data_IF_148859701840
#
_entry.id   IF_148859701840
#
_cell.length_a   1.000
_cell.length_b   1.000
_cell.length_c   1.000
_cell.angle_alpha   90.00
_cell.angle_beta   90.00
_cell.angle_gamma   90.00
#
_symmetry.space_group_name_H-M   'P 1'
#
loop_
_entity.id
_entity.type
_entity.pdbx_description
1 polymer ?
#
# COMPACT_ATOMS: atom_id res chain seq x y z
N UNK A 1 4.06 -4.26 -11.65
CA UNK A 1 2.88 -3.84 -10.53
C UNK A 1 2.03 -5.43 -10.80
N UNK A 2 1.90 -6.20 -10.02
CA UNK A 2 1.05 -7.16 -9.80
C UNK A 2 0.12 -6.74 -8.83
N UNK A 3 -1.49 -6.28 -9.33
CA UNK A 3 -2.20 -6.29 -8.37
C UNK A 3 -2.67 -6.91 -7.58
N UNK A 4 -2.36 -7.99 -7.19
CA UNK A 4 -2.64 -9.28 -6.54
C UNK A 4 -1.65 -10.06 -5.25
N UNK A 5 -1.69 -9.12 -4.51
CA UNK A 5 -0.78 -9.84 -3.00
C UNK A 5 -1.96 -9.63 -2.46
N UNK A 6 -1.85 -10.78 -1.60
CA UNK A 6 -2.65 -10.85 -0.51
C UNK A 6 -1.62 -9.89 0.71
N UNK A 7 -2.24 -8.90 1.47
CA UNK A 7 -1.31 -8.54 2.16
C UNK A 7 -0.83 -9.29 3.68
N UNK A 8 -0.33 -9.60 3.81
CA UNK A 8 0.12 -10.11 5.74
C UNK A 8 0.44 -9.24 6.49
N UNK A 9 -0.35 -8.45 7.04
CA UNK A 9 0.42 -7.44 7.98
C UNK A 9 0.37 -7.98 9.83
N UNK A 10 0.90 -7.50 10.19
CA UNK A 10 0.74 -8.87 11.44
C UNK A 10 -0.23 -8.43 12.89
N UNK A 11 -1.20 -7.55 11.84
CA UNK A 11 -2.50 -7.08 12.44
C UNK A 11 -3.51 -8.25 12.69
N UNK A 12 -3.05 -9.33 13.73
CA UNK A 12 -3.54 -10.24 14.20
C UNK A 12 -4.57 -10.02 15.39
N UNK A 13 -5.08 -8.47 15.45
CA UNK A 13 -6.06 -8.46 16.70
C UNK A 13 -7.31 -8.66 16.51
N UNK A 14 -8.04 -8.90 15.56
CA UNK A 14 -9.53 -9.36 15.94
C UNK A 14 -9.80 -10.93 15.52
N UNK A 15 -8.58 -11.57 16.07
CA UNK A 15 -9.12 -12.84 16.43
C UNK A 15 -10.26 -13.10 17.34
N UNK A 16 -11.51 -14.11 16.89
CA UNK A 16 -12.06 -14.86 17.17
C UNK A 16 -11.67 -16.24 16.58
N UNK A 17 -10.75 -17.18 16.74
CA UNK A 17 -10.29 -17.71 16.22
C UNK A 17 -9.55 -18.82 16.93
N UNK A 18 -9.24 -20.36 16.28
CA UNK A 18 -8.25 -21.21 16.58
C UNK A 18 -7.18 -21.18 15.60
N UNK A 19 -6.24 -21.61 15.62
CA UNK A 19 -4.90 -20.63 14.42
C UNK A 19 -5.29 -21.84 13.25
N UNK A 20 -6.09 -21.91 12.78
CA UNK A 20 -5.99 -23.51 11.41
C UNK A 20 -5.78 -22.41 10.53
N UNK A 21 -5.41 -20.79 10.33
CA UNK A 21 -5.13 -20.24 8.98
C UNK A 21 -3.41 -19.63 9.56
N UNK A 22 -2.42 -20.37 8.72
CA UNK A 22 -1.30 -20.04 9.66
C UNK A 22 0.03 -19.96 8.51
N UNK A 23 1.15 -19.82 8.86
CA UNK A 23 2.01 -19.08 7.76
C UNK A 23 2.32 -20.28 6.09
N UNK A 24 2.23 -21.31 6.75
CA UNK A 24 2.12 -22.58 5.63
C UNK A 24 0.99 -22.67 4.78
N UNK A 25 -0.23 -22.29 5.26
CA UNK A 25 -1.32 -22.32 4.58
C UNK A 25 -1.82 -20.47 3.80
N UNK A 26 -1.04 -19.83 4.37
CA UNK A 26 -0.69 -18.49 3.08
C UNK A 26 0.07 -18.87 2.01
N UNK A 27 0.97 -19.41 2.15
CA UNK A 27 2.44 -19.58 1.31
C UNK A 27 1.76 -20.10 0.18
N UNK A 28 1.05 -21.32 0.68
CA UNK A 28 0.42 -22.29 -0.22
C UNK A 28 -0.72 -22.03 -0.97
N UNK A 29 -1.80 -20.95 -0.31
CA UNK A 29 -2.77 -20.71 -1.10
C UNK A 29 -1.77 -19.41 -2.02
N UNK A 30 -1.02 -18.74 -2.00
CA UNK A 30 0.06 -17.88 -2.81
C UNK A 30 0.73 -18.95 -3.87
N UNK A 31 1.27 -19.53 -3.80
CA UNK A 31 1.29 -20.84 -4.94
C UNK A 31 0.20 -21.65 -5.70
N UNK A 32 -0.66 -21.12 -5.48
CA UNK A 32 -1.89 -21.85 -5.98
C UNK A 32 -2.78 -21.34 -6.81
N UNK A 33 -2.99 -19.51 -6.27
CA UNK A 33 -3.28 -18.45 -6.97
C UNK A 33 -2.05 -17.80 -7.82
N UNK A 34 -1.25 -17.85 -8.17
CA UNK A 34 0.25 -17.90 -8.48
C UNK A 34 0.30 -16.28 -8.16
N UNK A 35 0.05 -16.23 -6.96
CA UNK A 35 0.84 -14.80 -6.53
C UNK A 35 1.90 -15.03 -5.71
N UNK A 36 2.25 -13.69 -5.09
CA UNK A 36 3.87 -13.42 -4.52
C UNK A 36 3.41 -12.69 -3.31
N UNK A 37 3.74 -13.28 -1.91
CA UNK A 37 3.85 -12.20 -1.09
C UNK A 37 4.99 -11.18 -0.70
N UNK A 38 3.75 -9.97 0.22
CA UNK A 38 4.83 -9.17 0.73
C UNK A 38 4.06 -9.38 2.19
N UNK A 39 5.56 -9.89 2.88
CA UNK A 39 5.45 -10.29 4.46
C UNK A 39 6.11 -9.54 5.14
N UNK A 40 5.00 -8.89 6.28
CA UNK A 40 4.79 -8.80 7.26
C UNK A 40 5.74 -9.96 8.06
N UNK A 41 6.77 -8.69 8.85
CA UNK A 41 7.46 -9.22 10.02
C UNK A 41 6.93 -8.29 11.18
N UNK A 42 6.82 -8.51 12.66
CA UNK A 42 6.68 -7.81 13.91
C UNK A 42 7.78 -6.97 13.86
N UNK A 43 7.44 -5.87 14.45
CA UNK A 43 9.03 -4.71 14.28
C UNK A 43 9.35 -4.37 15.88
N UNK A 44 8.30 -4.94 16.99
CA UNK A 44 8.61 -4.31 18.32
C UNK A 44 7.49 -3.69 18.77
N UNK A 45 6.60 -2.93 18.02
CA UNK A 45 5.59 -2.12 18.18
C UNK A 45 3.62 -2.75 18.49
N UNK A 46 2.93 -2.47 19.18
CA UNK A 46 1.93 -3.43 19.19
C UNK A 46 0.78 -1.89 19.55
N UNK A 47 -0.36 -2.23 19.02
CA UNK A 47 -1.45 -1.14 19.01
C UNK A 47 -1.59 -0.58 20.59
N UNK A 48 -1.72 -1.29 21.38
CA UNK A 48 -1.58 -0.38 23.26
C UNK A 48 -0.80 0.54 23.04
N UNK A 49 0.09 0.77 22.39
CA UNK A 49 1.20 1.97 22.62
C UNK A 49 2.52 1.54 22.77
N UNK A 50 2.34 0.28 22.93
CA UNK A 50 3.97 -0.56 23.98
C UNK A 50 4.82 -0.52 22.90
N UNK A 51 6.30 -0.26 23.00
CA UNK A 51 7.09 -0.40 22.24
C UNK A 51 8.36 -1.10 23.32
N UNK A 52 8.89 -1.85 22.38
CA UNK A 52 9.65 -2.76 23.35
C UNK A 52 11.23 -1.78 23.10
N UNK A 53 12.14 -1.97 24.54
CA UNK A 53 13.05 -1.20 24.19
C UNK A 53 14.44 -1.96 22.87
N UNK A 54 14.83 -0.72 22.91
CA UNK A 54 16.43 -1.45 22.02
C UNK A 54 16.93 -2.62 22.25
N UNK A 55 17.51 -2.77 23.33
CA UNK A 55 18.00 -3.98 24.21
C UNK A 55 16.85 -5.38 24.36
N UNK A 56 15.74 -4.92 23.66
CA UNK A 56 14.51 -6.28 24.28
C UNK A 56 14.71 -6.66 22.86
N UNK A 57 15.00 -6.40 21.59
CA UNK A 57 14.66 -6.46 19.76
C UNK A 57 15.14 -8.10 19.53
N UNK A 58 16.52 -8.42 19.91
CA UNK A 58 17.28 -9.59 19.83
C UNK A 58 16.48 -10.58 19.77
N UNK A 59 15.69 -11.15 20.68
CA UNK A 59 14.86 -12.33 20.14
C UNK A 59 13.81 -12.03 18.80
N UNK A 60 13.24 -11.54 19.16
CA UNK A 60 12.30 -11.05 17.96
C UNK A 60 12.66 -10.82 16.39
N UNK A 61 14.16 -10.34 16.46
CA UNK A 61 14.85 -10.19 15.45
C UNK A 61 15.19 -11.67 15.30
N UNK A 62 15.28 -12.58 16.06
CA UNK A 62 15.45 -14.29 15.86
C UNK A 62 14.27 -14.72 14.71
N UNK A 63 12.91 -14.28 15.67
CA UNK A 63 11.72 -14.77 15.04
C UNK A 63 11.42 -13.98 13.85
N UNK A 64 11.86 -13.31 13.49
CA UNK A 64 11.26 -12.32 12.03
C UNK A 64 12.28 -13.02 11.16
N UNK A 65 13.76 -13.53 11.72
CA UNK A 65 14.88 -13.96 10.41
C UNK A 65 14.56 -15.16 10.55
N UNK A 66 13.85 -16.39 12.11
CA UNK A 66 12.74 -17.62 11.69
C UNK A 66 12.14 -17.85 10.80
N UNK A 67 10.94 -16.86 11.12
CA UNK A 67 9.86 -16.74 9.66
C UNK A 67 10.37 -16.97 8.20
N UNK A 68 11.16 -16.03 8.32
CA UNK A 68 12.17 -15.87 6.92
C UNK A 68 12.75 -16.82 5.90
N UNK A 69 13.49 -18.01 6.95
CA UNK A 69 13.92 -18.88 7.17
C UNK A 69 12.96 -20.27 6.29
N UNK A 70 12.00 -20.14 7.39
CA UNK A 70 10.41 -21.07 7.08
C UNK A 70 10.57 -20.58 5.93
N UNK A 71 10.35 -19.84 4.75
CA UNK A 71 9.50 -19.22 3.71
C UNK A 71 10.80 -19.73 2.77
N UNK A 72 11.88 -19.06 2.73
CA UNK A 72 13.10 -19.33 1.99
C UNK A 72 14.49 -19.97 2.06
N UNK A 73 14.45 -20.52 3.45
CA UNK A 73 15.61 -21.17 3.86
C UNK A 73 15.84 -22.55 2.90
N UNK A 74 17.05 -23.36 3.21
CA UNK A 74 17.55 -24.10 2.92
C UNK A 74 17.29 -25.56 4.01
N UNK A 75 16.39 -26.37 3.84
CA UNK A 75 16.06 -27.44 4.58
C UNK A 75 17.38 -28.12 5.40
N UNK A 76 18.88 -28.00 4.56
CA UNK A 76 19.50 -28.71 5.20
C UNK A 76 20.97 -28.05 6.49
N UNK A 77 20.04 -26.48 6.47
CA UNK A 77 21.50 -25.71 7.15
C UNK A 77 20.20 -24.56 8.14
N UNK A 78 18.97 -24.82 7.90
CA UNK A 78 18.27 -24.08 9.00
C UNK A 78 16.67 -24.64 9.25
N UNK A 79 16.85 -24.77 10.57
CA UNK A 79 15.33 -25.78 11.23
C UNK A 79 14.35 -25.21 10.82
N UNK A 80 13.95 -23.65 11.00
CA UNK A 80 12.68 -23.35 10.14
C UNK A 80 12.34 -24.21 8.42
N UNK A 81 13.38 -24.02 7.80
CA UNK A 81 13.40 -24.37 6.66
C UNK A 81 13.01 -26.20 7.07
N UNK A 82 13.76 -26.77 7.68
CA UNK A 82 13.58 -28.04 8.01
C UNK A 82 11.98 -28.66 8.12
N UNK A 83 11.73 -27.54 9.18
CA UNK A 83 10.38 -27.69 9.52
C UNK A 83 9.12 -27.66 8.23
N UNK A 84 9.14 -26.71 7.18
CA UNK A 84 8.83 -26.46 6.04
C UNK A 84 8.94 -27.62 5.30
N UNK A 85 9.63 -28.49 5.20
CA UNK A 85 10.10 -29.82 4.15
C UNK A 85 9.38 -30.72 5.25
N UNK A 86 9.43 -30.81 6.71
CA UNK A 86 8.84 -31.86 7.22
C UNK A 86 7.28 -31.80 7.02
N UNK A 87 6.72 -30.87 6.92
CA UNK A 87 5.63 -30.45 6.63
C UNK A 87 5.05 -30.29 4.89
N UNK A 88 5.54 -31.29 4.05
CA UNK A 88 5.39 -31.33 2.90
C UNK A 88 6.22 -30.49 2.07
N UNK A 89 6.74 -29.23 2.21
CA UNK A 89 6.78 -28.46 1.27
C UNK A 89 8.32 -28.61 1.10
N UNK A 90 8.94 -29.13 0.43
CA UNK A 90 10.46 -29.02 1.05
C UNK A 90 11.37 -27.80 0.10
N UNK A 91 11.18 -27.40 -0.97
CA UNK A 91 11.35 -25.81 -2.03
C UNK A 91 10.90 -24.93 -1.05
N UNK A 92 11.46 -24.16 -1.22
CA UNK A 92 11.52 -22.66 -0.78
C UNK A 92 9.79 -21.66 -2.07
N UNK A 93 9.67 -20.88 -1.27
CA UNK A 93 8.14 -20.29 -1.68
C UNK A 93 9.29 -19.08 -2.24
N UNK A 94 8.59 -18.34 -2.94
CA UNK A 94 8.83 -16.95 -3.28
C UNK A 94 8.39 -15.74 -2.18
N UNK A 95 9.65 -14.98 -2.26
CA UNK A 95 9.57 -14.00 -1.33
C UNK A 95 10.53 -13.02 -2.05
N UNK A 96 10.03 -11.55 -2.26
CA UNK A 96 11.20 -10.53 -2.94
C UNK A 96 10.88 -9.77 -1.91
N UNK A 97 9.68 -9.32 -0.81
CA UNK A 97 9.66 -8.00 -0.26
C UNK A 97 9.21 -8.49 0.97
N UNK A 98 9.88 -8.19 2.06
CA UNK A 98 9.44 -8.37 3.57
C UNK A 98 8.99 -6.71 3.88
N UNK A 99 7.89 -6.59 4.42
CA UNK A 99 7.57 -4.92 5.38
C UNK A 99 7.80 -5.10 6.78
N UNK A 100 8.70 -4.58 7.18
CA UNK A 100 9.22 -4.19 8.78
C UNK A 100 8.28 -3.52 9.70
N UNK A 101 7.43 -4.39 10.02
CA UNK A 101 5.93 -3.94 11.03
C UNK A 101 5.09 -3.52 9.81
N UNK A 102 4.02 -2.89 10.31
CA UNK A 102 3.09 -1.81 10.09
C UNK A 102 2.40 -0.64 10.66
N UNK A 103 2.62 0.23 10.32
CA UNK A 103 1.81 1.68 10.37
C UNK A 103 2.49 2.81 11.68
N UNK A 104 3.98 1.90 11.24
CA UNK A 104 4.80 2.69 12.31
C UNK A 104 4.99 3.95 12.74
N UNK A 105 4.45 4.67 11.77
CA UNK A 105 4.66 6.15 11.65
C UNK A 105 3.33 6.35 13.01
N UNK A 106 2.24 5.51 13.87
CA UNK A 106 2.45 5.81 14.56
C UNK A 106 3.34 5.49 16.32
N UNK A 107 4.65 5.40 16.00
CA UNK A 107 5.57 4.48 17.02
C UNK A 107 6.84 5.46 16.03
N UNK A 108 7.02 6.52 15.65
CA UNK A 108 7.96 7.15 14.75
C UNK A 108 9.58 6.95 15.20
N UNK A 109 9.10 7.68 16.62
CA UNK A 109 10.53 7.80 17.29
C UNK A 109 11.29 6.89 17.16
N UNK A 110 10.39 5.37 17.84
CA UNK A 110 10.97 4.29 18.08
C UNK A 110 11.56 3.39 16.67
N UNK A 111 10.71 3.68 15.62
CA UNK A 111 11.18 3.55 14.86
C UNK A 111 12.56 3.49 14.42
N UNK A 112 13.01 4.26 14.79
CA UNK A 112 14.69 4.62 13.81
C UNK A 112 15.15 3.54 14.57
N UNK A 113 15.18 3.61 15.61
CA UNK A 113 16.31 1.97 16.11
C UNK A 113 15.63 0.58 16.02
N UNK A 114 14.31 0.80 15.89
CA UNK A 114 13.32 -1.16 15.88
C UNK A 114 14.03 -1.24 14.04
N UNK A 115 13.62 -0.51 13.15
CA UNK A 115 14.30 -0.83 11.94
C UNK A 115 15.73 -1.20 11.54
N UNK A 116 16.17 0.11 12.31
CA UNK A 116 17.60 -0.19 12.49
C UNK A 116 18.11 -1.49 12.53
N UNK A 117 18.26 -2.04 13.78
CA UNK A 117 18.41 -3.20 14.40
C UNK A 117 17.67 -4.32 13.54
N UNK A 118 16.66 -4.14 13.07
CA UNK A 118 15.96 -5.68 12.35
C UNK A 118 16.64 -5.31 10.91
N UNK A 119 16.60 -4.42 10.06
CA UNK A 119 16.83 -4.59 9.10
C UNK A 119 18.33 -4.70 8.82
N UNK A 120 19.44 -4.32 9.82
CA UNK A 120 20.58 -4.27 9.55
C UNK A 120 21.26 -5.83 9.56
N UNK A 121 20.54 -6.59 10.56
CA UNK A 121 20.33 -8.21 10.69
C UNK A 121 19.73 -8.79 9.43
N UNK A 122 18.34 -8.59 9.80
CA UNK A 122 18.00 -9.62 8.29
C UNK A 122 18.45 -9.08 7.14
N UNK A 123 18.77 -7.71 6.68
CA UNK A 123 19.71 -7.40 5.02
C UNK A 123 20.99 -8.28 4.71
N UNK A 124 21.69 -8.41 5.94
CA UNK A 124 23.33 -8.92 5.84
C UNK A 124 22.72 -10.55 5.50
N UNK A 125 21.77 -11.43 5.96
CA UNK A 125 21.42 -12.99 5.95
C UNK A 125 20.72 -12.76 4.56
N UNK A 126 20.04 -12.09 4.39
CA UNK A 126 18.92 -12.11 3.58
C UNK A 126 19.01 -10.80 2.03
N UNK A 127 20.14 -10.84 1.29
CA UNK A 127 20.84 -9.46 1.12
C UNK A 127 19.88 -9.45 -0.32
N UNK A 128 19.04 -10.99 -1.08
CA UNK A 128 18.01 -10.36 -1.67
C UNK A 128 16.93 -10.46 -1.69
N UNK A 129 16.45 -10.33 -0.27
CA UNK A 129 15.11 -9.24 0.12
C UNK A 129 15.43 -7.79 -0.12
N UNK A 130 13.87 -7.08 -0.57
CA UNK A 130 13.91 -5.96 -0.30
C UNK A 130 12.97 -5.80 1.28
N UNK A 131 13.29 -4.51 2.03
CA UNK A 131 12.65 -4.31 2.98
C UNK A 131 11.77 -2.83 2.98
N UNK A 132 10.11 -2.65 3.28
CA UNK A 132 9.42 -2.12 3.69
C UNK A 132 9.45 -1.25 4.29
N UNK A 133 10.03 -0.25 4.18
CA UNK A 133 9.60 0.93 5.68
C UNK A 133 8.25 1.13 5.92
N UNK A 134 7.72 1.17 7.26
CA UNK A 134 5.74 2.03 7.27
C UNK A 134 5.64 3.05 8.24
N UNK A 135 6.71 4.05 8.25
CA UNK A 135 6.80 5.08 8.62
C UNK A 135 6.47 5.86 7.74
N UNK A 136 6.02 7.50 7.38
CA UNK A 136 5.65 8.26 6.71
C UNK A 136 6.81 8.40 6.41
N UNK A 137 7.26 8.53 4.53
CA UNK A 137 8.40 9.06 3.93
C UNK A 137 9.15 9.89 3.81
N UNK A 138 10.51 9.76 3.95
CA UNK A 138 11.62 10.43 4.98
C UNK A 138 11.64 11.01 5.98
N UNK A 139 10.14 10.85 7.09
CA UNK A 139 10.52 11.39 8.12
C UNK A 139 9.67 10.15 9.17
N UNK A 140 10.72 9.44 10.26
CA UNK A 140 12.26 10.00 10.67
C UNK A 140 13.08 9.56 9.27
N UNK A 141 14.31 10.62 9.24
CA UNK A 141 15.19 9.98 8.78
C UNK A 141 15.58 8.57 9.56
N UNK A 142 15.77 7.56 8.31
CA UNK A 142 16.04 6.34 8.75
C UNK A 142 17.36 5.44 8.39
N UNK A 143 17.72 4.59 9.05
CA UNK A 143 19.48 4.16 9.03
C UNK A 143 19.02 2.38 8.96
N UNK A 144 19.53 1.73 8.52
CA UNK A 144 19.57 1.63 6.38
C UNK A 144 18.86 2.68 6.18
N UNK A 145 18.96 3.41 5.38
CA UNK A 145 18.12 4.19 4.58
C UNK A 145 17.02 3.47 3.39
N UNK A 146 15.98 3.39 3.26
CA UNK A 146 15.23 2.08 3.19
C UNK A 146 14.45 2.91 1.49
N UNK A 147 14.55 1.73 0.90
CA UNK A 147 14.20 2.09 -0.72
C UNK A 147 13.09 1.46 -1.27
N UNK A 148 12.28 1.17 -0.14
CA UNK A 148 10.46 0.92 -0.50
C UNK A 148 10.09 1.32 0.69
N UNK A 149 9.02 2.12 0.41
CA UNK A 149 7.63 2.69 1.76
C UNK A 149 6.49 1.77 1.60
N UNK A 150 6.00 1.66 2.76
CA UNK A 150 4.05 1.46 2.35
C UNK A 150 3.44 2.85 2.98
N UNK A 151 2.50 3.27 2.02
CA UNK A 151 1.85 4.36 1.80
C UNK A 151 0.09 3.93 1.82
N UNK A 152 -0.62 4.36 3.33
CA UNK A 152 -1.82 3.85 3.24
C UNK A 152 -2.91 5.44 3.28
N UNK A 153 -3.84 5.29 2.92
CA UNK A 153 -4.90 6.04 2.40
C UNK A 153 -6.08 5.74 2.77
N UNK A 154 -7.02 6.21 4.06
CA UNK A 154 -8.27 6.25 4.19
C UNK A 154 -9.02 7.48 3.79
N UNK A 155 -9.76 7.67 2.90
CA UNK A 155 -10.29 8.88 2.74
C UNK A 155 -11.73 8.91 1.85
N UNK A 156 -12.26 10.31 1.45
CA UNK A 156 -13.22 10.44 0.48
C UNK A 156 -12.83 10.39 -0.89
N UNK A 157 -14.35 9.77 -1.59
CA UNK A 157 -13.99 9.64 -2.67
C UNK A 157 -13.83 10.96 -3.80
N UNK A 158 -14.19 11.63 -3.27
CA UNK A 158 -13.81 13.05 -3.70
C UNK A 158 -12.10 13.24 -3.77
N UNK A 159 -11.58 12.81 -2.21
CA UNK A 159 -9.98 13.27 -2.09
C UNK A 159 -9.43 12.35 -3.22
N UNK A 160 -9.93 11.15 -3.11
CA UNK A 160 -9.13 9.77 -4.35
C UNK A 160 -8.91 10.22 -6.06
N UNK A 161 -10.47 11.36 -5.84
CA UNK A 161 -10.23 11.75 -7.78
C UNK A 161 -9.85 12.79 -7.91
N UNK A 162 -9.25 13.83 -6.74
CA UNK A 162 -8.64 14.96 -6.82
C UNK A 162 -7.32 14.64 -6.62
N UNK A 163 -6.48 13.80 -5.68
CA UNK A 163 -5.52 13.05 -5.53
C UNK A 163 -4.84 12.47 -6.68
N UNK A 164 -5.73 12.13 -7.32
CA UNK A 164 -4.83 11.28 -9.08
C UNK A 164 -3.05 11.40 -9.38
N UNK A 165 -2.88 12.20 -8.89
CA UNK A 165 -1.48 13.45 -9.27
C UNK A 165 -0.43 13.07 -7.97
N UNK A 166 -0.91 12.71 -6.92
CA UNK A 166 -0.26 12.64 -5.85
C UNK A 166 1.20 12.46 -6.10
N UNK A 167 1.77 10.72 -7.17
CA UNK A 167 2.99 10.64 -7.21
C UNK A 167 3.33 11.33 -8.08
N UNK A 168 3.13 12.40 -8.97
CA UNK A 168 3.74 12.73 -9.92
C UNK A 168 4.62 13.72 -9.89
N UNK A 169 4.49 14.48 -9.05
CA UNK A 169 5.72 14.79 -8.49
C UNK A 169 7.01 14.34 -7.47
N UNK A 170 6.70 13.10 -7.24
CA UNK A 170 7.83 12.70 -6.05
C UNK A 170 9.12 12.53 -6.90
N UNK A 171 10.19 12.29 -6.33
CA UNK A 171 11.61 12.19 -6.97
C UNK A 171 11.50 10.57 -7.32
N UNK A 172 12.60 11.02 -8.61
CA UNK A 172 12.88 9.08 -9.29
C UNK A 172 13.95 9.30 -8.93
N UNK A 173 14.30 9.20 -7.61
CA UNK A 173 15.92 8.93 -6.76
C UNK A 173 15.79 7.32 -6.39
N UNK A 174 15.20 6.09 -7.13
CA UNK A 174 15.51 4.94 -6.64
C UNK A 174 14.66 4.17 -5.63
N UNK A 175 13.52 5.45 -5.10
CA UNK A 175 12.84 5.12 -3.91
C UNK A 175 11.87 4.64 -4.36
N UNK A 176 10.73 3.45 -4.13
CA UNK A 176 9.95 2.79 -5.00
C UNK A 176 8.46 2.68 -3.60
N UNK A 177 7.71 2.82 -4.22
CA UNK A 177 6.01 2.71 -2.96
C UNK A 177 5.38 1.50 -3.64
N UNK A 178 4.98 1.12 -2.19
CA UNK A 178 3.87 0.22 -2.47
C UNK A 178 2.22 1.14 -1.37
N UNK A 179 0.94 1.28 -2.21
CA UNK A 179 0.45 1.51 -1.99
C UNK A 179 -0.56 0.61 -1.11
N UNK A 180 0.00 -0.15 0.14
CA UNK A 180 -0.39 -1.09 0.78
C UNK A 180 -1.69 -0.91 1.74
N UNK A 181 -2.66 0.22 1.46
CA UNK A 181 -3.79 0.31 2.06
C UNK A 181 -4.21 1.49 1.16
N UNK A 182 -5.59 1.28 0.99
CA UNK A 182 -6.50 2.33 0.33
C UNK A 182 -7.84 2.12 0.21
N UNK A 183 -8.44 3.11 0.81
CA UNK A 183 -10.11 2.55 0.73
C UNK A 183 -11.01 4.32 0.59
N UNK A 184 -11.94 4.51 -0.29
CA UNK A 184 -12.87 5.25 0.21
C UNK A 184 -14.01 5.18 1.27
N UNK A 185 -14.12 5.98 2.25
CA UNK A 185 -14.40 4.85 2.86
C UNK A 185 -15.68 5.63 4.08
N UNK A 186 -15.99 6.87 3.30
CA UNK A 186 -16.63 8.17 3.88
C UNK A 186 -16.95 9.56 3.21
N UNK A 187 -17.91 9.62 3.23
CA UNK A 187 -18.41 10.99 2.38
C UNK A 187 -18.20 11.79 3.67
N UNK A 188 -17.89 11.91 4.60
CA UNK A 188 -17.22 12.93 5.61
C UNK A 188 -15.99 13.29 5.75
N UNK A 189 -15.37 14.18 5.26
CA UNK A 189 -13.76 14.58 5.32
C UNK A 189 -13.92 14.79 6.78
N UNK A 190 -14.74 15.69 7.92
CA UNK A 190 -14.00 15.55 8.93
C UNK A 190 -14.45 14.63 9.59
N UNK A 191 -14.88 13.42 9.36
CA UNK A 191 -15.38 12.37 10.79
C UNK A 191 -15.45 11.06 9.53
N UNK A 192 -13.98 11.00 8.71
CA UNK A 192 -14.10 9.65 8.54
C UNK A 192 -14.13 8.39 8.61
N UNK A 193 -13.65 7.89 9.94
CA UNK A 193 -13.62 7.03 10.52
C UNK A 193 -14.89 6.72 11.79
N UNK A 194 -15.91 7.82 11.17
CA UNK A 194 -17.58 7.97 12.23
C UNK A 194 -18.76 6.66 11.69
N UNK A 195 -19.48 6.95 12.08
CA UNK A 195 -20.74 6.52 11.87
C UNK A 195 -21.25 6.01 10.37
N UNK A 196 -22.01 5.14 10.00
CA UNK A 196 -22.76 5.26 8.73
C UNK A 196 -23.54 6.62 8.65
N UNK A 197 -24.33 6.79 9.40
CA UNK A 197 -24.97 8.16 9.87
C UNK A 197 -24.51 9.08 10.14
N UNK A 198 -23.34 9.12 9.92
CA UNK A 198 -22.31 10.41 9.79
C UNK A 198 -21.14 10.27 8.88
N UNK A 199 -21.60 9.18 7.37
CA UNK A 199 -20.92 9.41 6.45
C UNK A 199 -20.45 7.83 6.07
N UNK A 200 -19.73 7.53 6.96
CA UNK A 200 -19.44 6.46 6.76
C UNK A 200 -19.87 5.19 5.76
N UNK A 201 -19.81 4.21 4.82
CA UNK A 201 -19.70 3.86 3.69
C UNK A 201 -19.76 2.05 4.10
N UNK A 202 -20.78 1.46 4.51
CA UNK A 202 -20.92 0.33 5.13
C UNK A 202 -20.80 -0.94 3.99
N UNK A 203 -20.55 -0.51 2.63
CA UNK A 203 -20.24 -1.15 1.66
C UNK A 203 -19.65 -0.40 0.51
N UNK A 204 -19.50 -1.09 -0.28
CA UNK A 204 -18.27 0.66 -1.98
C UNK A 204 -19.86 0.63 -2.77
N UNK A 205 -19.63 2.20 -2.54
CA UNK A 205 -20.54 2.71 -3.75
C UNK A 205 -20.11 2.92 -5.18
N UNK A 206 -21.04 3.12 -6.08
CA UNK A 206 -20.35 3.20 -6.85
C UNK A 206 -19.37 4.76 -7.60
N UNK A 207 -19.73 5.82 -5.93
CA UNK A 207 -18.96 6.92 -5.54
C UNK A 207 -17.54 6.86 -5.00
N UNK A 208 -17.50 5.29 -4.55
CA UNK A 208 -16.54 5.52 -4.14
C UNK A 208 -15.20 4.78 -4.82
N UNK A 209 -15.75 3.49 -6.23
CA UNK A 209 -15.07 2.64 -6.70
C UNK A 209 -14.58 3.58 -7.60
N UNK A 210 -15.62 4.84 -8.33
CA UNK A 210 -15.44 5.89 -9.41
C UNK A 210 -13.97 6.82 -9.10
N UNK A 211 -14.16 7.12 -7.74
CA UNK A 211 -12.98 7.97 -7.22
C UNK A 211 -12.07 7.23 -7.04
N UNK A 212 -11.91 5.92 -6.43
CA UNK A 212 -11.03 5.09 -6.20
C UNK A 212 -10.24 4.73 -7.56
N UNK A 213 -10.51 3.73 -8.94
CA UNK A 213 -10.64 4.15 -10.15
C UNK A 213 -9.63 5.57 -10.79
N UNK A 214 -10.20 6.65 -10.30
CA UNK A 214 -9.32 8.15 -10.89
C UNK A 214 -8.11 7.96 -10.55
N UNK A 215 -7.95 7.67 -8.76
CA UNK A 215 -6.76 7.64 -7.94
C UNK A 215 -5.93 6.48 -8.72
N UNK A 216 -6.21 4.95 -8.83
CA UNK A 216 -5.52 3.96 -9.79
C UNK A 216 -4.94 4.37 -11.07
N UNK A 217 -5.70 5.43 -11.86
CA UNK A 217 -4.92 5.73 -13.09
C UNK A 217 -3.56 6.63 -12.61
N UNK A 218 -3.29 7.36 -11.12
CA UNK A 218 -1.97 7.80 -10.97
C UNK A 218 -1.43 6.58 -11.05
N UNK A 219 -1.18 5.97 -9.66
CA UNK A 219 -0.73 4.90 -9.75
C UNK A 219 0.03 4.08 -10.85
N UNK A 220 -0.96 3.41 -11.88
CA UNK A 220 -0.35 3.07 -13.29
C UNK A 220 0.58 3.97 -13.61
N UNK A 221 0.30 5.24 -13.64
CA UNK A 221 1.21 6.39 -14.88
C UNK A 221 1.90 6.66 -13.53
N UNK A 222 2.33 6.44 -12.75
CA UNK A 222 3.44 6.51 -11.61
C UNK A 222 3.96 4.92 -11.71
N UNK A 223 3.75 4.11 -12.40
CA UNK A 223 4.06 2.54 -11.73
C UNK A 223 5.61 2.44 -12.22
N UNK A 224 6.64 3.31 -12.64
CA UNK A 224 7.98 3.31 -12.74
C UNK A 224 8.54 3.46 -11.17
N UNK A 225 7.86 4.08 -10.58
CA UNK A 225 8.04 4.09 -9.14
C UNK A 225 6.91 3.33 -8.31
N UNK A 226 5.39 3.95 -8.14
CA UNK A 226 4.95 2.50 -7.75
C UNK A 226 4.86 1.55 -7.92
N UNK A 227 5.53 0.49 -7.33
CA UNK A 227 5.36 -0.84 -7.31
C UNK A 227 4.41 -2.02 -7.11
N UNK A 228 3.51 -1.23 -6.26
CA UNK A 228 2.35 -2.25 -5.64
C UNK A 228 1.57 -1.82 -5.61
N UNK A 229 0.09 -2.08 -4.89
CA UNK A 229 -0.86 -1.10 -4.56
C UNK A 229 -1.73 -2.19 -3.93
N UNK A 230 -2.99 -2.01 -2.89
CA UNK A 230 -4.03 -2.61 -2.43
C UNK A 230 -5.00 -2.09 -1.67
N UNK A 231 -6.02 -2.73 -2.17
CA UNK A 231 -7.56 -2.23 -1.30
C UNK A 231 -7.49 -2.90 0.05
N UNK A 232 -7.94 -2.40 1.15
CA UNK A 232 -7.98 -2.70 2.06
C UNK A 232 -9.67 -2.33 3.28
N UNK A 233 -10.15 -2.97 4.15
CA UNK A 233 -9.64 -4.57 4.00
C UNK A 233 -10.57 -5.09 3.04
N UNK A 234 -9.45 -6.68 2.83
CA UNK A 234 -9.80 -7.38 1.75
C UNK A 234 -11.51 -7.99 2.11
N UNK A 235 -11.74 -8.53 2.75
CA UNK A 235 -12.55 -9.54 3.20
C UNK A 235 -13.50 -9.20 4.69
N UNK A 236 -14.97 -9.30 4.78
CA UNK A 236 -15.77 -8.84 5.39
C UNK A 236 -17.06 -10.07 5.79
N UNK A 237 -16.79 -10.77 6.77
CA UNK A 237 -18.12 -11.36 7.49
C UNK A 237 -19.24 -10.49 7.65
N UNK A 238 -20.22 -10.65 6.91
CA UNK A 238 -21.27 -9.36 7.10
C UNK A 238 -22.12 -9.49 8.54
N UNK A 239 -22.01 -11.17 8.97
CA UNK A 239 -22.41 -10.94 10.35
C UNK A 239 -21.69 -10.49 11.28
N UNK A 240 -20.05 -9.97 11.11
CA UNK A 240 -19.15 -9.89 12.37
C UNK A 240 -18.26 -9.38 11.59
N UNK A 241 -18.73 -7.95 11.70
CA UNK A 241 -18.19 -6.47 11.21
C UNK A 241 -17.59 -5.35 12.01
N UNK A 242 -16.11 -5.21 12.36
CA UNK A 242 -15.39 -4.54 12.78
C UNK A 242 -14.64 -2.99 12.04
N UNK A 243 -14.89 -3.43 11.21
CA UNK A 243 -14.88 -2.20 9.83
C UNK A 243 -15.55 -2.14 8.03
N UNK A 244 -15.80 -1.29 8.08
CA UNK A 244 -16.31 -1.20 6.41
C UNK A 244 -15.98 0.07 5.83
N UNK A 245 -15.90 0.26 4.67
CA UNK A 245 -16.36 -1.08 3.53
C UNK A 245 -14.88 -1.77 3.57
N UNK A 246 -15.42 -2.55 3.12
CA UNK A 246 -14.80 -3.64 2.44
C UNK A 246 -14.77 -4.72 1.01
N UNK A 247 -13.60 -4.90 0.55
CA UNK A 247 -13.62 -5.02 -1.00
C UNK A 247 -14.63 -6.35 -1.05
N UNK A 248 -14.56 -8.10 -0.14
CA UNK A 248 -15.44 -8.49 -0.74
C UNK A 248 -16.42 -8.90 0.51
N UNK A 249 -17.84 -9.07 0.74
CA UNK A 249 -18.10 -9.50 1.87
C UNK A 249 -18.81 -10.81 1.27
N UNK A 250 -19.15 -11.45 2.77
CA UNK A 250 -19.53 -12.70 2.12
C UNK A 250 -20.17 -13.31 3.62
N UNK A 251 -21.26 -14.63 3.97
CA UNK A 251 -22.14 -14.87 4.57
C UNK A 251 -21.67 -16.65 4.81
N UNK A 252 -22.35 -17.35 5.64
CA UNK A 252 -21.84 -18.86 5.34
C UNK A 252 -22.30 -19.80 3.94
N UNK A 253 -22.83 -19.20 2.80
CA UNK A 253 -23.55 -19.62 1.95
C UNK A 253 -22.53 -19.16 0.76
N UNK A 254 -22.84 -17.54 0.91
CA UNK A 254 -22.89 -16.43 -0.66
C UNK A 254 -21.72 -15.31 -0.40
N UNK A 255 -21.20 -15.02 -1.66
CA UNK A 255 -19.80 -13.80 -1.34
C UNK A 255 -20.56 -13.03 -2.28
N UNK A 256 -20.41 -11.39 -1.98
CA UNK A 256 -21.13 -10.41 -2.53
C UNK A 256 -19.51 -9.24 -2.88
N UNK A 257 -19.58 -9.28 -4.46
CA UNK A 257 -18.40 -8.59 -4.97
C UNK A 257 -18.90 -7.10 -5.13
N UNK A 258 -18.44 -6.20 -4.33
CA UNK A 258 -18.49 -4.76 -4.32
C UNK A 258 -18.19 -4.48 -5.37
N UNK A 259 -18.90 -2.78 -5.38
CA UNK A 259 -18.21 -2.05 -7.16
C UNK A 259 -16.46 -1.92 -7.05
N UNK A 260 -15.89 -1.51 -5.60
CA UNK A 260 -14.34 -1.67 -5.99
C UNK A 260 -13.84 -2.80 -6.20
N UNK A 261 -14.70 -4.04 -5.66
CA UNK A 261 -13.98 -5.56 -6.65
C UNK A 261 -13.74 -5.09 -7.75
N UNK A 262 -15.13 -4.72 -8.22
CA UNK A 262 -15.32 -4.68 -10.13
C UNK A 262 -14.21 -3.67 -10.87
N UNK A 263 -14.01 -2.61 -10.00
CA UNK A 263 -12.95 -1.41 -10.14
C UNK A 263 -11.78 -2.42 -10.18
N UNK A 264 -10.71 -2.84 -9.04
CA UNK A 264 -9.83 -3.64 -8.78
C UNK A 264 -9.29 -4.47 -9.89
N UNK A 265 -10.43 -5.72 -10.23
CA UNK A 265 -10.54 -6.35 -11.65
C UNK A 265 -10.72 -6.10 -12.56
N UNK A 266 -11.43 -4.75 -12.93
CA UNK A 266 -11.34 -4.29 -14.28
C UNK A 266 -9.28 -3.67 -14.82
N UNK A 267 -9.10 -3.17 -13.62
CA UNK A 267 -7.51 -2.51 -13.89
C UNK A 267 -6.35 -3.64 -14.13
N UNK A 268 -6.79 -4.73 -13.31
CA UNK A 268 -5.67 -5.88 -14.09
C UNK A 268 -5.87 -6.62 -14.87
N UNK A 269 -7.31 -6.35 -15.40
CA UNK A 269 -7.41 -7.02 -16.99
C UNK A 269 -7.07 -6.41 -18.05
N UNK A 270 -7.37 -4.92 -18.03
CA UNK A 270 -6.48 -3.88 -18.78
C UNK A 270 -5.49 -4.12 -18.72
N UNK A 271 -4.41 -3.97 -17.91
CA UNK A 271 -3.32 -4.07 -17.95
C UNK A 271 -2.62 -4.85 -18.52
N UNK A 272 -3.55 -6.31 -18.34
CA UNK A 272 -2.59 -7.61 -19.00
C UNK A 272 -3.02 -7.71 -20.97
N UNK A 273 -4.15 -6.48 -20.91
CA UNK A 273 -4.13 -6.71 -22.79
C UNK A 273 -3.59 -5.59 -23.17
N UNK A 274 -2.69 -4.80 -22.31
CA UNK A 274 -1.80 -3.43 -22.88
C UNK A 274 -0.38 -4.48 -22.91
N UNK A 275 0.14 -4.77 -24.54
CA UNK A 275 1.31 -5.21 -24.78
C UNK A 275 2.22 -3.89 -23.89
N UNK A 276 3.76 -4.76 -23.31
CA UNK A 276 4.56 -3.75 -22.53
C UNK A 276 5.10 -2.89 -23.54
N UNK A 277 5.45 -3.38 -25.12
CA UNK A 277 5.60 -2.11 -26.14
C UNK A 277 4.53 -0.97 -25.83
N UNK A 278 3.20 -0.81 -25.57
CA UNK A 278 2.36 0.29 -24.98
C UNK A 278 2.12 0.74 -24.11
N UNK A 279 2.95 0.08 -23.04
CA UNK A 279 3.15 0.57 -21.67
C UNK A 279 3.64 2.28 -21.52
N UNK A 280 4.78 1.83 -22.24
CA UNK A 280 5.98 3.46 -22.27
C UNK A 280 4.75 4.59 -23.33
N UNK A 281 3.39 5.02 -23.11
CA UNK A 281 1.92 5.24 -23.44
C UNK A 281 2.38 6.48 -22.10
N UNK A 282 3.30 6.75 -21.44
CA UNK A 282 3.90 7.85 -20.96
C UNK A 282 3.86 9.13 -21.96
N UNK A 283 3.95 8.76 -23.38
CA UNK A 283 4.36 9.65 -24.36
C UNK A 283 2.89 10.68 -24.24
N UNK A 284 1.66 9.93 -23.97
CA UNK A 284 0.51 10.80 -24.35
C UNK A 284 0.55 12.54 -23.78
N UNK A 285 1.20 12.65 -22.84
CA UNK A 285 1.94 14.10 -22.05
C UNK A 285 2.26 15.00 -22.84
N UNK A 286 3.15 14.42 -24.16
CA UNK A 286 3.75 15.27 -25.14
C UNK A 286 2.90 15.71 -26.41
N UNK A 287 1.87 14.95 -26.52
CA UNK A 287 0.62 15.08 -27.35
C UNK A 287 -0.45 15.99 -27.02
N UNK A 288 -1.03 16.21 -25.76
CA UNK A 288 -1.81 17.17 -25.13
C UNK A 288 -1.09 18.08 -24.71
N UNK A 289 0.50 18.45 -24.61
CA UNK A 289 0.89 19.63 -24.74
C UNK A 289 1.16 20.07 -25.70
N UNK A 290 1.22 19.50 -27.27
CA UNK A 290 1.59 19.92 -28.54
C UNK A 290 0.18 20.06 -29.04
N UNK A 291 -0.99 19.56 -28.39
CA UNK A 291 -2.36 20.51 -29.03
C UNK A 291 -2.53 21.60 -27.84
N UNK A 292 -1.85 21.42 -26.85
CA UNK A 292 -2.25 23.28 -26.08
C UNK A 292 -1.28 24.13 -26.47
N UNK A 293 -0.74 23.95 -27.20
CA UNK A 293 0.45 25.03 -27.89
C UNK A 293 0.22 25.22 -29.19
N UNK A 294 -0.69 24.11 -29.77
CA UNK A 294 -0.92 24.60 -31.21
C UNK A 294 -2.49 24.86 -31.91
N UNK A 295 -3.42 25.29 -30.37
CA UNK A 295 -4.79 26.07 -30.67
C UNK A 295 -4.67 26.96 -30.09
N UNK A 296 -4.39 28.07 -30.88
CA UNK A 296 -4.69 29.60 -30.97
C UNK A 296 -6.27 29.80 -30.76
N UNK A 297 -7.11 30.04 -29.75
CA UNK A 297 -8.58 30.43 -30.00
C UNK A 297 -8.18 31.80 -28.76
N UNK A 298 -7.58 33.26 -29.56
CA UNK A 298 -8.08 34.52 -28.99
C UNK A 298 -9.66 34.49 -29.63
N UNK A 299 -9.86 35.38 -28.31
CA UNK A 299 -11.40 36.55 -28.65
C UNK A 299 -12.09 36.01 -27.72
N UNK A 300 -12.96 36.63 -26.96
CA UNK A 300 -12.87 38.15 -26.06
C UNK A 300 -13.33 38.29 -24.78
N UNK A 301 -12.73 39.03 -24.37
CA UNK A 301 -13.63 40.07 -23.56
C UNK A 301 -11.97 41.36 -23.30
N UNK A 302 -12.56 42.31 -23.27
CA UNK A 302 -12.04 43.50 -23.36
C UNK A 302 -12.39 43.93 -21.79
N UNK A 303 -11.57 44.55 -21.18
CA UNK A 303 -11.96 45.61 -19.99
C UNK A 303 -10.34 46.28 -20.01
N UNK A 304 -10.37 47.80 -19.59
CA UNK A 304 -9.36 48.23 -19.94
C UNK A 304 -7.95 48.48 -19.13
N UNK A 305 -7.23 48.43 -19.29
CA UNK A 305 -5.79 49.31 -18.42
C UNK A 305 -5.80 50.58 -18.82
N UNK A 306 -5.84 51.46 -17.39
CA UNK A 306 -5.60 52.83 -17.20
C UNK A 306 -4.24 52.85 -16.56
N UNK A 307 -3.11 53.52 -16.60
CA UNK A 307 -1.73 53.37 -16.23
C UNK A 307 -1.07 54.52 -15.23
N UNK A 308 0.10 54.04 -14.53
CA UNK A 308 0.87 54.56 -13.41
C UNK A 308 1.36 55.76 -13.90
N UNK A 309 1.36 57.13 -13.95
CA UNK A 309 2.48 57.95 -13.70
C UNK A 309 1.80 59.19 -12.69
N UNK A 310 3.10 59.32 -11.46
CA UNK A 310 3.19 60.69 -11.28
C UNK A 310 2.72 61.74 -10.71
N UNK A 311 2.53 62.08 -9.12
CA UNK A 311 2.25 63.79 -8.93
C UNK A 311 1.91 63.79 -7.75
N UNK A 312 3.05 64.54 -6.69
CA UNK A 312 2.57 64.75 -5.46
C UNK A 312 1.65 65.88 -5.54
N UNK A 313 1.59 66.16 -3.82
CA UNK A 313 1.38 67.43 -3.11
C UNK A 313 -0.01 67.54 -2.40
N UNK A 314 0.23 67.90 -0.83
CA UNK A 314 -0.79 68.91 0.05
C UNK A 314 -2.43 67.90 -0.18
N UNK A 315 -2.84 68.04 1.13
CA UNK A 315 -2.54 68.65 2.17
C UNK A 315 -3.29 67.64 3.34
#
# INVERSE_FOLDING_TARGET
MRLSGLYLTDQVEWVIGVIGLGLLEYLTFFEDAGMEPIMAVWSGYTLGGTNLAEDQLAPYIVQARDQINFVVGDPKTSAPAALRASLGHPEPFSLRYVEVGNEDFFAAETYTYRWHDIVANLSFEFPQLQFIATSDTFDPILSPNPTQYDVHVYQTPGWFAQNSFIYDGFERNGTTYFEGEYAAISTNANNLFGTPDQGRLLFPTMQSSTGEAAFMTGLERNSDIVFAASYAPLLQHVNSTQWTPDLISFDAGQVYKSTSFYTQKSEEEQRRRIPPKYAAFSKWHTILERYKSQNIWRRHHQGPNIPSSLGSSTD
#
